data_IF_803157644084
#
_entry.id   IF_803157644084
#
_cell.length_a   1.000
_cell.length_b   1.000
_cell.length_c   1.000
_cell.angle_alpha   90.00
_cell.angle_beta   90.00
_cell.angle_gamma   90.00
#
_symmetry.space_group_name_H-M   'P 1'
#
loop_
_entity.id
_entity.type
_entity.pdbx_description
1 polymer ?
#
# COMPACT_ATOMS: atom_id res chain seq x y z
N UNK A 1 -10.41 10.57 19.28
CA UNK A 1 -9.54 11.39 19.26
C UNK A 1 -9.36 13.03 20.17
N UNK A 2 -8.85 12.68 21.77
CA UNK A 2 -10.03 13.34 22.57
C UNK A 2 -8.96 14.91 22.48
N UNK A 3 -9.46 16.17 22.23
CA UNK A 3 -9.37 17.60 22.20
C UNK A 3 -7.61 17.20 23.14
N UNK A 4 -7.44 17.17 24.47
CA UNK A 4 -7.10 17.79 25.52
C UNK A 4 -5.28 17.16 24.74
N UNK A 5 -4.60 16.37 24.27
CA UNK A 5 -3.01 15.93 23.46
C UNK A 5 -3.27 16.96 22.29
N UNK A 6 -3.81 18.01 21.79
CA UNK A 6 -3.40 18.67 21.08
C UNK A 6 -2.81 19.91 21.32
N UNK A 7 -3.27 20.57 22.98
CA UNK A 7 -2.63 21.47 23.43
C UNK A 7 -1.35 22.03 23.71
N UNK A 8 -1.53 20.48 23.97
CA UNK A 8 0.00 20.37 24.58
C UNK A 8 1.35 20.10 23.69
N UNK A 9 0.93 19.87 22.68
CA UNK A 9 1.66 19.70 21.14
C UNK A 9 1.83 21.27 20.50
N UNK A 10 1.33 22.42 20.83
CA UNK A 10 1.49 23.21 20.30
C UNK A 10 2.30 24.46 20.85
N UNK A 11 2.86 23.61 22.28
CA UNK A 11 4.31 24.21 22.65
C UNK A 11 5.13 24.29 21.94
N UNK A 12 5.81 23.25 21.11
CA UNK A 12 6.83 23.50 20.26
C UNK A 12 6.27 23.49 18.54
N UNK A 13 6.74 24.20 17.81
CA UNK A 13 6.84 24.45 16.57
C UNK A 13 7.04 22.94 15.85
N UNK A 14 6.35 21.88 15.90
CA UNK A 14 6.74 20.37 15.28
C UNK A 14 5.90 21.13 13.75
N UNK A 15 7.11 20.84 12.98
CA UNK A 15 6.30 20.90 11.35
C UNK A 15 4.98 19.72 11.30
N UNK A 16 3.97 20.49 10.79
CA UNK A 16 2.64 19.52 10.45
C UNK A 16 3.59 18.15 9.59
N UNK A 17 4.34 18.68 8.81
CA UNK A 17 5.41 17.37 8.05
C UNK A 17 5.89 16.18 8.84
N UNK A 18 6.63 16.64 9.93
CA UNK A 18 7.10 15.78 11.31
C UNK A 18 6.06 14.91 11.74
N UNK A 19 5.02 15.54 12.13
CA UNK A 19 4.04 14.59 12.42
C UNK A 19 3.55 13.55 11.69
N UNK A 20 2.70 14.09 10.12
CA UNK A 20 2.68 13.25 9.19
C UNK A 20 3.56 11.91 8.98
N UNK A 21 4.78 12.31 8.63
CA UNK A 21 5.69 11.89 8.62
C UNK A 21 6.30 10.59 9.95
N UNK A 22 6.12 11.36 10.68
CA UNK A 22 6.80 10.41 12.20
C UNK A 22 5.48 9.21 12.02
N UNK A 23 4.24 9.62 12.01
CA UNK A 23 3.28 8.25 12.27
C UNK A 23 3.54 7.71 10.78
N UNK A 24 3.43 8.00 9.48
CA UNK A 24 3.65 7.15 8.38
C UNK A 24 4.79 6.40 8.54
N UNK A 25 5.81 6.69 9.04
CA UNK A 25 7.36 5.72 8.88
C UNK A 25 6.81 5.22 10.65
N UNK A 26 6.42 5.54 11.44
CA UNK A 26 5.79 4.48 12.51
C UNK A 26 5.04 3.63 12.23
N UNK A 27 4.02 3.12 12.10
CA UNK A 27 3.15 2.43 11.06
C UNK A 27 3.92 1.61 10.37
N UNK A 28 4.86 2.05 9.24
CA UNK A 28 5.29 1.17 8.34
C UNK A 28 6.23 0.16 9.00
N UNK A 29 7.32 0.99 10.20
CA UNK A 29 8.08 -0.25 10.84
C UNK A 29 6.87 -1.71 11.72
N UNK A 30 6.68 -0.81 12.04
CA UNK A 30 5.66 -1.65 13.11
C UNK A 30 5.35 -2.64 12.27
N UNK A 31 4.49 -2.25 11.10
CA UNK A 31 4.12 -3.64 10.15
C UNK A 31 5.87 -4.46 9.71
N UNK A 32 6.37 -3.81 9.52
CA UNK A 32 7.63 -3.95 8.78
C UNK A 32 8.50 -5.49 9.66
N UNK A 33 8.26 -5.21 10.93
CA UNK A 33 8.95 -5.75 12.11
C UNK A 33 8.10 -6.94 12.47
N UNK A 34 6.52 -6.74 12.44
CA UNK A 34 5.21 -7.55 12.76
C UNK A 34 5.67 -8.56 11.28
N UNK A 35 5.53 -8.80 10.06
CA UNK A 35 6.06 -9.52 9.03
C UNK A 35 7.01 -9.90 8.90
N UNK A 36 8.54 -9.14 9.24
CA UNK A 36 9.40 -9.85 8.95
C UNK A 36 9.91 -10.90 10.16
N UNK A 37 9.03 -10.54 11.30
CA UNK A 37 9.32 -11.68 12.72
C UNK A 37 8.84 -13.14 11.95
N UNK A 38 7.41 -12.97 11.53
CA UNK A 38 6.39 -13.71 11.04
C UNK A 38 7.09 -14.55 9.89
N UNK A 39 7.88 -14.25 8.66
CA UNK A 39 8.50 -14.24 7.18
C UNK A 39 10.01 -15.07 7.72
N UNK A 40 10.78 -14.96 8.43
CA UNK A 40 11.69 -15.11 9.08
C UNK A 40 11.99 -16.38 9.76
N UNK A 41 10.64 -16.42 10.77
CA UNK A 41 10.96 -17.43 11.75
C UNK A 41 10.22 -18.70 10.72
N UNK A 42 8.78 -18.29 9.96
CA UNK A 42 8.15 -19.64 9.21
C UNK A 42 9.25 -19.99 7.91
N UNK A 43 10.19 -19.02 7.59
CA UNK A 43 11.22 -19.76 6.82
C UNK A 43 12.23 -20.68 7.29
N UNK A 44 12.54 -20.18 8.55
CA UNK A 44 13.61 -21.17 9.22
C UNK A 44 13.15 -22.54 9.60
N UNK A 45 11.82 -22.35 9.89
CA UNK A 45 11.01 -23.39 10.51
C UNK A 45 10.97 -24.71 9.61
N UNK A 46 10.42 -23.96 7.86
CA UNK A 46 10.43 -24.41 6.49
C UNK A 46 11.75 -24.90 6.38
N UNK A 47 12.63 -24.25 6.13
CA UNK A 47 14.29 -24.91 5.80
C UNK A 47 14.65 -26.10 6.58
N UNK A 48 14.79 -25.94 7.73
CA UNK A 48 15.46 -26.90 8.73
C UNK A 48 14.41 -28.72 8.51
N UNK A 49 13.12 -27.94 8.31
CA UNK A 49 11.84 -29.86 8.54
C UNK A 49 12.18 -29.66 6.84
N UNK A 50 12.51 -29.25 5.52
CA UNK A 50 12.29 -29.91 4.16
C UNK A 50 13.67 -29.52 3.78
N UNK A 51 14.35 -29.07 4.29
CA UNK A 51 15.84 -29.39 3.58
C UNK A 51 16.03 -28.13 2.76
N UNK A 52 14.88 -27.44 2.18
CA UNK A 52 14.72 -26.53 0.86
C UNK A 52 14.86 -25.24 1.35
N UNK A 53 15.75 -25.03 1.13
CA UNK A 53 16.15 -23.36 1.38
C UNK A 53 16.12 -22.08 0.16
N UNK A 54 14.61 -21.50 0.05
CA UNK A 54 13.79 -20.47 -0.52
C UNK A 54 14.13 -19.57 -0.19
N UNK A 55 15.04 -18.67 -0.72
CA UNK A 55 15.31 -17.69 -0.73
C UNK A 55 13.97 -16.23 -1.05
N UNK A 56 13.57 -16.56 -2.02
CA UNK A 56 12.31 -15.76 -2.86
C UNK A 56 11.28 -16.09 -1.85
N UNK A 57 11.48 -16.73 -0.84
CA UNK A 57 10.29 -17.06 0.35
C UNK A 57 10.65 -15.54 1.38
N UNK A 58 11.38 -15.10 2.07
CA UNK A 58 12.20 -13.82 2.17
C UNK A 58 12.05 -13.17 1.85
N UNK A 59 11.95 -12.60 0.31
CA UNK A 59 12.02 -11.53 -0.80
C UNK A 59 10.62 -11.43 -0.29
N UNK A 60 9.70 -12.14 -0.55
CA UNK A 60 8.58 -12.17 -0.49
C UNK A 60 7.73 -11.23 0.96
N UNK A 61 8.71 -11.37 2.33
CA UNK A 61 8.39 -10.09 2.78
C UNK A 61 8.84 -9.18 2.78
N UNK A 62 9.85 -8.49 2.09
CA UNK A 62 9.95 -7.16 1.46
C UNK A 62 9.01 -6.65 0.44
N UNK A 63 8.21 -7.49 -0.51
CA UNK A 63 7.40 -7.14 -0.74
C UNK A 63 6.14 -6.51 -0.50
N UNK A 64 5.67 -7.66 0.45
CA UNK A 64 4.36 -7.16 1.30
C UNK A 64 5.00 -6.07 2.07
N UNK A 65 5.71 -6.09 3.11
CA UNK A 65 6.15 -4.30 3.27
C UNK A 65 6.31 -3.58 2.49
N UNK A 66 6.41 -3.44 1.53
CA UNK A 66 6.58 -2.40 -0.07
C UNK A 66 5.03 -2.12 -0.01
N UNK A 67 4.20 -3.16 -0.27
CA UNK A 67 2.65 -3.11 -0.95
C UNK A 67 1.96 -2.99 0.24
N UNK A 68 2.19 -2.98 1.33
CA UNK A 68 1.65 -1.97 2.56
C UNK A 68 1.96 -0.63 2.86
N UNK A 69 3.59 -0.12 2.96
CA UNK A 69 3.85 1.40 2.32
C UNK A 69 3.16 2.03 1.56
N UNK A 70 2.62 1.48 0.54
CA UNK A 70 1.83 2.02 -1.03
C UNK A 70 0.68 2.49 -0.21
N UNK A 71 -0.16 1.36 0.19
CA UNK A 71 -1.22 1.52 0.78
C UNK A 71 -1.72 2.12 1.29
N UNK A 72 -0.73 2.48 2.64
CA UNK A 72 -0.54 3.38 3.51
C UNK A 72 -0.36 4.83 3.00
N UNK A 73 -0.09 4.57 2.27
CA UNK A 73 0.01 6.30 1.76
C UNK A 73 -1.01 7.38 1.01
N UNK A 74 -1.36 5.70 0.46
CA UNK A 74 -2.78 6.08 -0.41
C UNK A 74 -3.85 6.58 0.79
N UNK A 75 -4.01 5.68 1.85
CA UNK A 75 -4.83 5.41 2.86
C UNK A 75 -4.57 7.05 3.46
N UNK A 76 -3.18 7.13 4.26
CA UNK A 76 -3.22 8.38 4.99
C UNK A 76 -3.32 9.62 4.00
N UNK A 77 -3.36 9.96 2.18
CA UNK A 77 -4.24 10.74 1.49
C UNK A 77 -5.85 11.15 1.46
N UNK A 78 -6.55 9.66 1.70
CA UNK A 78 -7.57 9.94 1.99
C UNK A 78 -8.05 10.42 3.27
N UNK A 79 -7.58 9.69 4.36
CA UNK A 79 -7.44 10.53 5.48
C UNK A 79 -7.46 11.88 5.87
N UNK A 80 -6.26 12.68 5.02
CA UNK A 80 -6.46 13.91 5.14
C UNK A 80 -7.72 14.70 4.21
N UNK A 81 -8.10 13.90 3.43
CA UNK A 81 -9.36 14.77 2.40
C UNK A 81 -10.54 14.66 3.18
N UNK A 82 -10.70 13.42 3.72
CA UNK A 82 -12.07 13.16 4.38
C UNK A 82 -12.61 13.27 5.98
N UNK A 83 -10.99 13.96 6.37
CA UNK A 83 -10.70 14.43 7.67
C UNK A 83 -11.68 13.38 8.72
N UNK A 84 -11.86 11.76 8.80
CA UNK A 84 -12.27 11.06 9.30
C UNK A 84 -11.01 9.70 9.36
N UNK A 85 -10.33 9.20 10.18
CA UNK A 85 -9.68 8.18 10.21
C UNK A 85 -10.39 6.64 9.50
N UNK A 86 -11.53 6.14 10.36
CA UNK A 86 -12.68 5.51 9.46
C UNK A 86 -12.82 5.48 8.66
N UNK A 87 -13.43 6.52 8.20
CA UNK A 87 -14.04 6.38 6.97
C UNK A 87 -12.76 6.09 5.92
N UNK A 88 -11.88 6.56 5.97
CA UNK A 88 -10.61 6.24 4.65
C UNK A 88 -10.19 4.98 5.00
N UNK A 89 -9.91 4.63 6.09
CA UNK A 89 -9.84 3.05 6.15
C UNK A 89 -11.27 2.04 5.51
N UNK A 90 -12.24 2.24 5.75
CA UNK A 90 -13.15 1.90 5.24
C UNK A 90 -13.26 1.53 3.37
N UNK A 91 -13.21 3.31 2.86
CA UNK A 91 -12.78 3.21 1.61
C UNK A 91 -11.39 2.89 1.03
N UNK A 92 -10.33 2.56 1.57
CA UNK A 92 -9.16 2.05 1.60
C UNK A 92 -9.44 0.14 1.47
N UNK A 93 -9.85 -0.57 1.88
CA UNK A 93 -10.07 -1.69 2.14
C UNK A 93 -11.26 -2.12 0.65
N UNK A 94 -12.42 -0.92 0.46
CA UNK A 94 -13.35 -0.97 -0.71
C UNK A 94 -12.44 -1.51 -2.09
N UNK A 95 -11.85 -0.24 -1.92
CA UNK A 95 -10.52 -0.09 -3.22
C UNK A 95 -9.72 -1.61 -3.34
N UNK A 96 -8.96 -2.15 -1.93
CA UNK A 96 -8.37 -3.10 -2.16
C UNK A 96 -9.29 -4.64 -2.57
N UNK A 97 -10.06 -4.56 -2.47
CA UNK A 97 -11.43 -5.46 -2.42
C UNK A 97 -12.00 -5.24 -3.87
N UNK A 98 -11.72 -4.76 -4.49
CA UNK A 98 -12.05 -4.60 -5.78
C UNK A 98 -11.12 -4.24 -6.91
N UNK A 99 -9.76 -3.93 -6.38
CA UNK A 99 -8.28 -4.35 -7.21
C UNK A 99 -8.89 -5.76 -7.88
N UNK A 100 -8.85 -6.90 -7.74
CA UNK A 100 -8.39 -8.08 -8.28
C UNK A 100 -9.83 -8.33 -9.54
N UNK A 101 -10.66 -7.00 -9.02
CA UNK A 101 -12.08 -7.54 -10.25
C UNK A 101 -11.56 -6.76 -11.34
N UNK A 102 -10.54 -5.55 -10.75
CA UNK A 102 -10.26 -5.01 -12.19
C UNK A 102 -9.23 -5.83 -13.27
N UNK A 103 -8.58 -6.37 -12.83
CA UNK A 103 -7.53 -7.24 -13.38
C UNK A 103 -8.19 -8.38 -14.56
N UNK A 104 -9.49 -8.95 -14.04
CA UNK A 104 -10.03 -9.25 -15.62
C UNK A 104 -11.12 -8.46 -16.10
N UNK A 105 -10.69 -7.01 -16.45
CA UNK A 105 -10.97 -6.38 -17.52
C UNK A 105 -11.61 -6.33 -18.38
N UNK A 106 -10.72 -7.65 -19.35
CA UNK A 106 -11.15 -8.12 -20.66
C UNK A 106 -12.46 -8.97 -20.76
N UNK A 107 -12.67 -9.76 -19.80
CA UNK A 107 -13.82 -10.66 -19.85
C UNK A 107 -15.29 -9.68 -19.58
N UNK A 108 -14.77 -8.63 -18.70
CA UNK A 108 -15.66 -8.14 -18.22
C UNK A 108 -16.06 -6.55 -19.48
N UNK A 109 -15.33 -6.65 -20.04
CA UNK A 109 -15.66 -5.66 -21.17
C UNK A 109 -16.10 -6.17 -22.51
N UNK A 110 -16.38 -7.76 -22.48
CA UNK A 110 -16.85 -8.53 -23.49
C UNK A 110 -18.48 -8.90 -22.62
N UNK A 111 -19.09 -8.32 -21.41
CA UNK A 111 -19.98 -8.27 -21.48
C UNK A 111 -20.81 -6.60 -20.95
N UNK A 112 -19.94 -5.96 -21.17
CA UNK A 112 -20.46 -4.55 -20.63
C UNK A 112 -19.93 -3.62 -21.87
N UNK A 113 -20.61 -3.78 -23.19
CA UNK A 113 -20.80 -3.02 -24.49
C UNK A 113 -20.57 -1.29 -24.54
N UNK A 114 -20.26 -0.84 -23.19
CA UNK A 114 -20.49 0.46 -23.28
C UNK A 114 -19.21 1.23 -22.97
N UNK A 115 -18.69 2.30 -23.54
CA UNK A 115 -17.27 2.93 -23.66
C UNK A 115 -17.19 3.37 -22.47
N UNK A 116 -17.92 3.76 -21.40
CA UNK A 116 -18.20 4.87 -20.24
C UNK A 116 -17.59 4.02 -19.37
N UNK A 117 -17.93 2.47 -19.44
CA UNK A 117 -17.19 2.28 -17.67
C UNK A 117 -15.87 1.92 -18.26
N UNK A 118 -15.81 1.68 -18.97
CA UNK A 118 -14.24 1.72 -19.51
C UNK A 118 -13.07 2.95 -19.06
N UNK A 119 -13.61 4.23 -19.39
CA UNK A 119 -12.85 5.42 -18.88
C UNK A 119 -12.68 5.53 -17.61
N UNK A 120 -14.17 5.30 -17.03
CA UNK A 120 -14.49 4.92 -15.48
C UNK A 120 -13.03 4.10 -14.55
N UNK A 121 -12.80 2.63 -15.56
CA UNK A 121 -11.80 1.70 -14.89
C UNK A 121 -10.73 2.17 -15.06
N UNK A 122 -10.73 2.58 -16.44
CA UNK A 122 -8.85 3.44 -16.85
C UNK A 122 -8.72 3.97 -15.60
N UNK A 123 -9.42 5.00 -15.27
CA UNK A 123 -9.18 5.91 -14.43
C UNK A 123 -9.36 5.75 -13.39
N UNK A 124 -10.25 4.63 -12.47
CA UNK A 124 -9.65 3.69 -11.26
C UNK A 124 -8.32 3.28 -11.35
N UNK A 125 -8.21 2.52 -12.41
CA UNK A 125 -6.79 1.33 -12.18
C UNK A 125 -5.75 2.31 -12.30
N UNK A 126 -5.51 3.82 -12.98
CA UNK A 126 -4.53 4.80 -12.99
C UNK A 126 -4.37 5.04 -10.90
N UNK A 127 -5.53 4.86 -10.86
CA UNK A 127 -5.50 6.05 -9.27
C UNK A 127 -5.10 4.84 -7.84
N UNK A 128 -5.73 3.63 -8.64
CA UNK A 128 -5.26 2.07 -7.47
C UNK A 128 -3.89 1.99 -7.45
N UNK A 129 -3.28 1.52 -6.59
CA UNK A 129 -2.37 0.77 -6.58
C UNK A 129 -2.60 -0.02 -7.52
N UNK A 130 -1.42 -1.00 -7.75
CA UNK A 130 -1.63 -2.51 -8.63
C UNK A 130 -1.17 -3.32 -7.33
N UNK A 131 -1.63 -3.50 -6.53
CA UNK A 131 -1.27 -4.70 -5.65
C UNK A 131 -1.67 -5.68 -6.24
N UNK A 132 -2.52 -6.29 -7.17
CA UNK A 132 -2.64 -7.66 -7.77
C UNK A 132 -1.57 -8.02 -8.49
N UNK A 133 -0.83 -6.89 -9.29
CA UNK A 133 0.25 -7.59 -9.93
C UNK A 133 1.37 -7.45 -8.95
N UNK A 134 1.84 -6.67 -7.60
CA UNK A 134 2.79 -7.11 -7.02
C UNK A 134 2.56 -8.45 -6.05
N UNK A 135 1.51 -8.86 -5.94
CA UNK A 135 0.93 -10.28 -5.55
C UNK A 135 1.68 -11.39 -6.26
N UNK A 136 1.37 -11.15 -7.64
CA UNK A 136 2.09 -11.96 -9.13
C UNK A 136 3.33 -12.23 -9.45
N UNK A 137 4.26 -10.82 -8.48
CA UNK A 137 5.61 -10.44 -8.60
C UNK A 137 5.68 -11.79 -7.12
N UNK A 138 5.28 -11.34 -6.14
CA UNK A 138 5.18 -12.67 -5.05
C UNK A 138 5.65 -13.95 -5.08
N UNK A 139 4.25 -14.08 -5.87
CA UNK A 139 4.00 -15.50 -6.28
C UNK A 139 4.88 -15.93 -7.49
N UNK A 140 5.66 -15.25 -8.27
CA UNK A 140 6.74 -15.82 -9.08
C UNK A 140 8.09 -15.98 -8.68
N UNK A 141 7.95 -15.18 -7.51
CA UNK A 141 9.49 -15.22 -6.35
C UNK A 141 9.96 -16.18 -5.52
N UNK A 142 8.47 -16.46 -5.03
CA UNK A 142 8.09 -17.81 -4.08
C UNK A 142 8.54 -19.14 -4.66
N UNK A 143 7.56 -19.49 -6.13
CA UNK A 143 8.03 -20.63 -6.88
C UNK A 143 9.04 -20.77 -7.66
N UNK A 144 10.05 -19.36 -7.58
CA UNK A 144 11.46 -19.34 -8.37
C UNK A 144 11.62 -19.26 -9.63
N UNK A 145 10.42 -18.51 -10.38
CA UNK A 145 10.26 -18.57 -11.51
C UNK A 145 10.77 -17.46 -11.79
N UNK A 146 11.36 -17.10 -13.07
CA UNK A 146 12.11 -15.93 -13.70
C UNK A 146 10.78 -14.91 -13.37
N UNK A 147 11.09 -13.72 -12.90
CA UNK A 147 10.13 -12.38 -12.61
C UNK A 147 10.46 -11.98 -14.60
N UNK A 148 8.88 -12.22 -14.73
CA UNK A 148 8.81 -11.67 -16.42
C UNK A 148 9.07 -9.99 -16.06
N UNK A 149 8.48 -8.90 -15.19
CA UNK A 149 8.94 -7.66 -15.45
C UNK A 149 9.12 -7.12 -14.18
N UNK A 150 10.15 -6.17 -13.66
CA UNK A 150 9.92 -5.53 -12.77
C UNK A 150 9.45 -4.24 -12.79
N UNK A 151 9.01 -3.68 -14.09
CA UNK A 151 8.23 -2.36 -13.83
C UNK A 151 7.04 -2.26 -13.32
N UNK A 152 6.19 -3.15 -12.74
CA UNK A 152 5.63 -3.04 -12.03
C UNK A 152 5.67 -2.34 -10.62
N UNK A 153 6.49 -2.61 -10.09
CA UNK A 153 7.34 -2.58 -8.83
C UNK A 153 7.73 -0.75 -8.92
N UNK A 154 8.24 -0.72 -9.82
CA UNK A 154 8.89 0.48 -10.20
C UNK A 154 7.79 1.74 -9.80
N UNK A 155 6.76 1.62 -10.62
CA UNK A 155 5.32 2.29 -11.54
C UNK A 155 4.38 2.55 -9.60
N UNK A 156 4.41 1.60 -8.86
CA UNK A 156 3.83 1.32 -7.85
C UNK A 156 5.02 1.93 -6.50
N UNK A 157 5.57 1.89 -6.53
CA UNK A 157 6.91 2.52 -5.76
C UNK A 157 6.55 4.66 -6.41
N UNK A 158 7.09 4.61 -7.44
CA UNK A 158 6.57 5.87 -7.65
C UNK A 158 5.17 6.31 -7.24
N UNK A 159 4.17 5.92 -7.55
CA UNK A 159 2.90 6.08 -7.35
C UNK A 159 2.92 6.35 -5.52
N UNK A 160 3.22 5.63 -4.70
CA UNK A 160 3.33 5.45 -3.51
C UNK A 160 3.99 6.77 -2.93
N UNK A 161 5.40 6.94 -3.56
CA UNK A 161 5.89 8.24 -2.99
C UNK A 161 5.51 9.46 -3.51
N UNK A 162 4.47 9.79 -4.75
CA UNK A 162 3.85 10.47 -5.24
C UNK A 162 2.42 11.00 -4.29
N UNK A 163 1.69 9.83 -3.44
CA UNK A 163 0.37 9.95 -2.81
C UNK A 163 0.97 10.65 -1.97
N UNK A 164 2.39 10.11 -0.83
CA UNK A 164 2.96 10.68 0.42
C UNK A 164 2.58 12.03 0.08
N UNK A 165 4.04 12.42 -1.16
CA UNK A 165 4.24 13.99 -1.20
C UNK A 165 2.88 14.72 -1.70
N UNK A 166 1.47 14.20 -2.13
CA UNK A 166 0.19 14.89 -2.24
C UNK A 166 -0.48 15.14 -0.76
N UNK A 167 -0.26 14.18 -0.01
CA UNK A 167 -0.67 14.14 1.30
C UNK A 167 -0.02 15.30 2.37
N UNK A 168 1.26 15.44 1.87
CA UNK A 168 1.94 15.92 2.41
C UNK A 168 2.24 17.95 1.81
N UNK A 169 1.62 18.13 0.64
CA UNK A 169 1.63 19.37 -0.14
C UNK A 169 -0.04 19.85 1.03
N UNK A 170 -1.18 18.94 0.46
CA UNK A 170 -2.40 18.77 0.84
C UNK A 170 -2.12 19.64 2.96
N UNK A 171 -1.82 19.04 3.69
CA UNK A 171 -1.78 18.61 4.64
C UNK A 171 -1.27 20.14 5.26
N UNK A 172 0.28 20.64 4.07
CA UNK A 172 0.63 21.73 4.40
C UNK A 172 -0.17 23.22 3.95
N UNK A 173 -1.15 22.88 3.16
CA UNK A 173 -1.79 24.11 2.74
C UNK A 173 -3.65 24.01 3.04
N UNK A 174 -3.74 23.18 4.01
CA UNK A 174 -4.85 23.54 4.82
C UNK A 174 -4.89 23.77 6.52
N UNK A 175 -5.53 25.21 6.21
CA UNK A 175 -5.11 25.56 7.87
C UNK A 175 -5.94 24.92 8.80
N UNK A 176 -5.61 24.01 9.80
CA UNK A 176 -6.31 23.56 10.65
C UNK A 176 -5.97 24.25 11.74
#
# INVERSE_FOLDING_TARGET
LDKGSIDLMISKPLSRFQILLGRYLGAVTIVAFNIFYLIIFSWLILSIKTGIWNFGFLMAGVMIVVTFAILFALMTLLSVIVRSGPFALMITYLILFFSPLLLQRDHIYALLSSKFYGYVLDGLYHFLPKTAELGRITEELVRGVSVYSWLPLGTSLGFGVLMFAASALIFNRKNF
#
